data_IF_510506180933
#
_entry.id   IF_510506180933
#
_cell.length_a   1.000
_cell.length_b   1.000
_cell.length_c   1.000
_cell.angle_alpha   90.00
_cell.angle_beta   90.00
_cell.angle_gamma   90.00
#
_symmetry.space_group_name_H-M   'P 1'
#
loop_
_entity.id
_entity.type
_entity.pdbx_description
1 polymer ?
#
# COMPACT_ATOMS: atom_id res chain seq x y z
N UNK A 1 25.72 4.38 -24.14
CA UNK A 1 25.12 3.45 -24.01
C UNK A 1 25.48 2.48 -22.21
N UNK A 2 26.86 3.14 -21.79
CA UNK A 2 26.95 2.24 -20.26
C UNK A 2 26.30 3.12 -19.23
N UNK A 3 25.57 3.77 -19.26
CA UNK A 3 25.31 4.75 -17.78
C UNK A 3 23.83 3.77 -17.72
N UNK A 4 22.93 3.65 -18.77
CA UNK A 4 21.81 2.84 -18.29
C UNK A 4 22.06 1.23 -17.38
N UNK A 5 23.39 0.74 -17.85
CA UNK A 5 23.80 -0.51 -17.22
C UNK A 5 23.96 -0.27 -15.89
N UNK A 6 25.01 1.04 -15.19
CA UNK A 6 25.43 1.15 -13.91
C UNK A 6 23.48 1.95 -13.52
N UNK A 7 22.81 2.44 -13.88
CA UNK A 7 21.55 2.72 -13.30
C UNK A 7 20.61 1.31 -13.01
N UNK A 8 20.31 0.50 -13.36
CA UNK A 8 19.75 -0.61 -13.40
C UNK A 8 20.81 -1.80 -12.13
N UNK A 9 22.30 -1.74 -12.08
CA UNK A 9 23.07 -2.14 -11.31
C UNK A 9 23.05 -1.68 -10.02
N UNK A 10 22.77 -0.11 -9.80
CA UNK A 10 22.62 0.68 -8.66
C UNK A 10 20.91 0.15 -7.92
N UNK A 11 19.69 0.14 -8.78
CA UNK A 11 18.45 -0.04 -8.84
C UNK A 11 18.41 -1.91 -8.10
N UNK A 12 19.28 -2.89 -8.62
CA UNK A 12 19.47 -4.26 -8.52
C UNK A 12 20.46 -4.28 -7.08
N UNK A 13 21.08 -3.34 -6.69
CA UNK A 13 21.72 -3.20 -5.68
C UNK A 13 20.80 -2.84 -4.28
N UNK A 14 20.29 -2.05 -4.47
CA UNK A 14 19.45 -1.39 -3.52
C UNK A 14 17.82 -2.59 -3.32
N UNK A 15 17.23 -2.62 -2.35
CA UNK A 15 16.17 -3.63 -1.66
C UNK A 15 15.12 -2.90 -2.77
N UNK A 16 14.56 -1.71 -2.19
CA UNK A 16 13.37 -1.01 -3.14
C UNK A 16 13.61 -0.99 -4.68
N UNK A 17 14.61 -0.94 -5.32
CA UNK A 17 15.22 -0.39 -6.74
C UNK A 17 14.63 -2.11 -6.99
N UNK A 18 15.44 -3.20 -6.68
CA UNK A 18 14.95 -4.01 -6.86
C UNK A 18 13.81 -5.11 -6.84
N UNK A 19 13.07 -4.77 -5.53
CA UNK A 19 11.72 -4.69 -5.46
C UNK A 19 10.78 -3.76 -6.57
N UNK A 20 11.03 -2.98 -6.90
CA UNK A 20 10.43 -2.05 -7.98
C UNK A 20 10.13 -2.97 -9.23
N UNK A 21 11.96 -2.94 -9.67
CA UNK A 21 11.69 -3.88 -10.74
C UNK A 21 11.12 -5.07 -11.07
N UNK A 22 11.23 -5.77 -9.79
CA UNK A 22 10.61 -6.94 -9.93
C UNK A 22 9.18 -7.04 -10.06
N UNK A 23 8.16 -6.30 -9.27
CA UNK A 23 7.40 -5.37 -9.23
C UNK A 23 6.45 -5.25 -10.54
N UNK A 24 7.27 -4.57 -11.39
CA UNK A 24 7.24 -4.33 -12.71
C UNK A 24 6.35 -5.59 -13.47
N UNK A 25 7.37 -6.65 -13.43
CA UNK A 25 7.36 -7.53 -14.10
C UNK A 25 6.09 -8.72 -13.46
N UNK A 26 6.63 -8.93 -12.23
CA UNK A 26 5.80 -9.84 -11.67
C UNK A 26 4.09 -9.73 -10.80
N UNK A 27 4.06 -8.28 -10.90
CA UNK A 27 2.71 -7.37 -10.35
C UNK A 27 1.58 -7.55 -11.15
N UNK A 28 1.86 -7.79 -12.69
CA UNK A 28 0.92 -8.09 -13.72
C UNK A 28 0.63 -9.37 -13.79
N UNK A 29 1.63 -10.47 -13.61
CA UNK A 29 1.65 -12.02 -14.62
C UNK A 29 0.27 -12.35 -13.88
N UNK A 30 -0.70 -12.92 -14.94
CA UNK A 30 -2.13 -13.58 -14.57
C UNK A 30 -1.99 -14.95 -14.03
N UNK A 31 -3.22 -14.88 -13.59
CA UNK A 31 -3.35 -16.35 -13.19
C UNK A 31 -2.62 -17.11 -12.21
N UNK A 32 -3.09 -18.51 -12.06
CA UNK A 32 -2.62 -19.14 -11.05
C UNK A 32 -1.00 -18.79 -9.82
N UNK A 33 -0.20 -18.50 -11.34
CA UNK A 33 1.22 -18.73 -11.35
C UNK A 33 1.51 -17.41 -10.73
N UNK A 34 1.02 -16.06 -11.22
CA UNK A 34 1.69 -15.03 -10.94
C UNK A 34 0.86 -14.32 -9.56
N UNK A 35 -0.19 -15.16 -9.27
CA UNK A 35 -0.71 -14.92 -7.72
C UNK A 35 -0.19 -15.80 -6.81
N UNK A 36 0.40 -17.17 -6.95
CA UNK A 36 0.88 -17.92 -5.71
C UNK A 36 2.15 -16.87 -5.55
N UNK A 37 2.76 -16.16 -7.01
CA UNK A 37 4.33 -15.46 -6.59
C UNK A 37 4.01 -14.49 -5.85
N UNK A 38 2.81 -13.64 -6.13
CA UNK A 38 2.77 -12.42 -5.24
C UNK A 38 2.81 -12.80 -3.88
N UNK A 39 1.40 -13.92 -3.26
CA UNK A 39 1.67 -13.58 -1.84
C UNK A 39 2.73 -14.86 -1.12
N UNK A 40 3.76 -15.05 -1.95
CA UNK A 40 4.80 -15.67 -1.35
C UNK A 40 6.31 -14.72 -1.46
N UNK A 41 6.11 -13.84 -2.15
CA UNK A 41 7.25 -12.89 -2.01
C UNK A 41 7.28 -11.44 -1.95
N UNK A 42 5.90 -10.88 -2.76
CA UNK A 42 5.99 -9.58 -1.82
C UNK A 42 5.60 -9.32 -0.38
N UNK A 43 4.95 -10.19 0.50
CA UNK A 43 5.11 -10.04 1.90
C UNK A 43 6.01 -9.98 2.79
N UNK A 44 6.99 -10.46 2.03
CA UNK A 44 8.59 -10.88 2.28
C UNK A 44 9.36 -8.87 3.01
N UNK A 45 8.53 -8.03 2.07
CA UNK A 45 8.76 -6.76 1.95
C UNK A 45 7.87 -5.81 2.60
N UNK A 46 7.44 -6.07 3.82
CA UNK A 46 6.18 -5.86 4.89
C UNK A 46 7.47 -5.43 5.91
N UNK A 47 6.90 -4.64 6.54
CA UNK A 47 8.13 -4.98 7.99
C UNK A 47 7.58 -5.50 8.97
N UNK A 48 6.05 -5.95 8.85
CA UNK A 48 5.68 -7.43 9.87
C UNK A 48 4.59 -8.24 8.48
N UNK A 49 4.81 -8.88 8.59
CA UNK A 49 3.57 -9.89 7.78
C UNK A 49 3.04 -11.26 8.58
N UNK A 50 2.00 -11.52 8.64
CA UNK A 50 1.25 -12.71 9.21
C UNK A 50 1.26 -13.76 7.80
N UNK A 51 0.83 -14.59 7.78
CA UNK A 51 0.62 -16.04 7.25
C UNK A 51 -0.88 -15.81 6.47
N UNK A 52 -0.86 -16.62 5.19
CA UNK A 52 -2.20 -16.19 4.45
C UNK A 52 -2.19 -15.24 3.97
N UNK A 53 -1.52 -14.04 3.68
CA UNK A 53 -1.70 -12.87 3.21
C UNK A 53 -1.42 -13.52 1.43
N UNK A 54 -2.68 -12.51 0.86
CA UNK A 54 -2.98 -12.06 -0.52
C UNK A 54 -2.98 -10.74 -0.90
N UNK A 55 -2.29 -11.03 -2.30
CA UNK A 55 -1.82 -9.45 -2.62
C UNK A 55 -2.21 -9.90 -4.34
N UNK A 56 -3.56 -9.78 -4.92
CA UNK A 56 -3.92 -9.72 -6.16
C UNK A 56 -3.12 -9.08 -7.53
N UNK A 57 -3.85 -8.93 -8.56
CA UNK A 57 -2.67 -8.10 -8.97
C UNK A 57 -3.29 -7.14 -9.62
N UNK A 58 -1.85 -6.14 -9.80
CA UNK A 58 -2.10 -5.00 -10.37
C UNK A 58 -1.71 -4.17 -8.91
N UNK A 59 -1.73 -4.38 -7.92
CA UNK A 59 -1.08 -3.86 -6.64
C UNK A 59 0.16 -2.81 -6.53
N UNK A 60 -0.29 -1.73 -5.73
CA UNK A 60 0.55 -0.75 -6.04
C UNK A 60 1.17 -0.11 -4.47
N UNK A 61 2.31 -0.32 -4.18
CA UNK A 61 2.91 0.02 -2.71
C UNK A 61 3.69 1.24 -3.36
N UNK A 62 3.92 1.94 -2.20
CA UNK A 62 5.00 3.13 -1.54
C UNK A 62 5.58 3.25 -0.36
N UNK A 63 6.51 2.67 0.35
CA UNK A 63 6.82 2.91 1.49
C UNK A 63 6.58 1.38 1.91
N UNK A 64 6.47 0.32 1.24
CA UNK A 64 5.96 -1.04 1.60
C UNK A 64 7.02 -1.86 3.04
N UNK A 65 7.98 -0.90 3.25
CA UNK A 65 8.90 -1.57 4.44
C UNK A 65 7.84 -0.74 5.89
N UNK A 66 6.95 -0.45 5.79
CA UNK A 66 6.03 0.23 6.67
C UNK A 66 4.69 -0.18 6.69
N UNK A 67 4.89 -1.24 6.24
CA UNK A 67 3.68 -2.06 6.23
C UNK A 67 3.74 -3.30 7.19
N UNK A 68 2.29 -3.30 8.21
CA UNK A 68 2.47 -4.34 9.22
C UNK A 68 0.97 -4.82 9.07
N UNK A 69 1.20 -6.10 8.69
CA UNK A 69 -0.08 -6.93 8.00
C UNK A 69 -0.26 -8.19 8.80
N UNK A 70 -1.38 -8.00 9.49
CA UNK A 70 -1.74 -9.64 10.19
C UNK A 70 -2.16 -11.06 9.41
N UNK A 71 -2.83 -11.79 9.94
CA UNK A 71 -3.26 -13.30 9.37
C UNK A 71 -4.39 -13.26 8.17
N UNK A 72 -4.10 -13.81 7.14
CA UNK A 72 -5.24 -13.78 6.20
C UNK A 72 -5.51 -12.63 5.76
N UNK A 73 -4.90 -12.03 5.30
CA UNK A 73 -5.61 -10.02 5.01
C UNK A 73 -5.41 -10.95 2.99
N UNK A 74 -6.44 -9.95 2.39
CA UNK A 74 -6.62 -9.58 1.28
C UNK A 74 -6.65 -8.37 0.38
N UNK A 75 -5.24 -8.43 -0.22
CA UNK A 75 -5.37 -7.21 -0.98
C UNK A 75 -5.77 -7.14 -2.28
N UNK A 76 -7.34 -6.69 -2.85
CA UNK A 76 -7.63 -6.54 -3.95
C UNK A 76 -6.71 -6.39 -5.05
N UNK A 77 -7.61 -6.36 -5.99
CA UNK A 77 -6.99 -6.09 -7.57
C UNK A 77 -6.63 -4.59 -8.02
N UNK A 78 -5.48 -4.11 -8.43
CA UNK A 78 -5.06 -2.74 -8.94
C UNK A 78 -5.25 -1.68 -7.44
N UNK A 79 -5.49 -1.83 -6.34
CA UNK A 79 -5.13 -1.17 -5.02
C UNK A 79 -3.72 -0.32 -4.84
N UNK A 80 -4.03 0.50 -4.23
CA UNK A 80 -2.59 1.55 -4.03
C UNK A 80 -3.02 1.88 -2.49
N UNK A 81 -1.41 1.25 -2.10
CA UNK A 81 -1.25 1.60 -0.72
C UNK A 81 -0.02 2.55 -0.54
N UNK A 82 0.12 3.62 -0.25
CA UNK A 82 0.99 4.71 0.43
C UNK A 82 1.04 5.04 1.28
N UNK A 83 1.62 4.11 2.13
CA UNK A 83 2.33 3.61 3.52
C UNK A 83 3.74 4.21 4.20
N UNK A 84 4.11 4.87 3.07
CA UNK A 84 5.47 5.93 3.92
C UNK A 84 5.26 6.70 5.29
N UNK A 85 4.08 7.37 5.74
CA UNK A 85 3.32 7.34 7.38
C UNK A 85 3.10 6.36 7.91
N UNK A 86 3.22 4.99 7.87
CA UNK A 86 2.86 3.61 8.17
C UNK A 86 1.73 3.11 7.91
N UNK A 87 1.08 2.49 7.40
CA UNK A 87 0.26 1.39 7.25
C UNK A 87 -0.03 -0.17 8.41
N UNK A 88 -1.11 0.05 9.35
CA UNK A 88 -1.31 -1.23 10.02
C UNK A 88 -2.40 -1.97 9.51
N UNK A 89 -2.63 -3.17 8.52
CA UNK A 89 -3.94 -3.93 8.76
C UNK A 89 -3.84 -5.29 9.47
N UNK A 90 -5.02 -5.16 10.66
CA UNK A 90 -5.52 -6.36 11.37
C UNK A 90 -5.63 -7.52 10.61
N UNK A 91 -5.78 -8.84 10.98
CA UNK A 91 -6.21 -10.04 10.68
C UNK A 91 -7.45 -10.30 9.68
N UNK A 92 -7.39 -11.03 8.88
CA UNK A 92 -9.04 -10.88 7.91
C UNK A 92 -9.14 -9.75 6.95
N UNK A 93 -8.60 -8.69 7.12
CA UNK A 93 -8.85 -7.38 6.87
C UNK A 93 -9.05 -7.64 4.77
N UNK A 94 -10.45 -7.25 4.71
CA UNK A 94 -10.42 -7.49 2.77
C UNK A 94 -10.86 -6.17 2.42
N UNK A 95 -10.26 -5.98 1.12
CA UNK A 95 -9.89 -4.86 0.32
C UNK A 95 -10.37 -5.42 -0.56
N UNK A 96 -11.51 -4.99 -1.05
CA UNK A 96 -11.97 -4.57 -2.71
C UNK A 96 -11.01 -3.96 -4.07
N UNK A 97 -11.74 -4.44 -5.08
CA UNK A 97 -10.74 -3.78 -6.34
C UNK A 97 -10.57 -2.47 -6.23
N UNK A 98 -9.72 -1.73 -6.51
CA UNK A 98 -8.93 -0.20 -6.83
C UNK A 98 -9.25 0.80 -5.43
N UNK A 99 -9.04 0.10 -3.92
CA UNK A 99 -8.68 0.38 -2.76
C UNK A 99 -7.50 1.50 -2.45
N UNK A 100 -7.55 2.56 -2.01
CA UNK A 100 -6.49 3.36 -1.60
C UNK A 100 -6.68 4.16 -0.71
N UNK A 101 -5.12 3.79 -0.23
CA UNK A 101 -4.60 3.97 1.53
C UNK A 101 -3.62 5.25 1.52
N UNK A 102 -3.92 6.24 1.92
CA UNK A 102 -2.80 7.17 2.19
C UNK A 102 -2.28 7.50 3.48
N UNK A 103 -1.41 7.66 3.68
CA UNK A 103 -0.36 7.92 5.18
C UNK A 103 0.16 9.40 5.24
N UNK A 104 0.14 9.92 3.79
CA UNK A 104 0.75 11.20 3.67
C UNK A 104 -0.07 12.02 3.01
N UNK A 105 0.33 13.15 3.54
CA UNK A 105 -0.60 14.55 2.53
C UNK A 105 0.74 15.81 2.72
N UNK A 106 -0.33 16.69 1.38
CA UNK A 106 1.28 17.76 1.30
C UNK A 106 0.27 19.22 2.71
N UNK A 107 1.49 19.67 3.06
CA UNK A 107 1.19 20.97 3.95
C UNK A 107 0.66 22.09 2.57
N UNK A 108 -0.05 22.86 3.29
CA UNK A 108 -1.32 23.50 2.88
C UNK A 108 -1.49 24.76 3.80
N UNK A 109 -1.15 24.81 4.86
CA UNK A 109 -1.65 26.27 5.55
C UNK A 109 -1.17 27.44 5.41
N UNK A 110 0.17 27.08 4.42
CA UNK A 110 0.68 28.59 3.70
C UNK A 110 0.56 28.83 2.54
N UNK A 111 -1.08 29.74 2.72
CA UNK A 111 -1.61 30.30 1.36
C UNK A 111 -0.82 31.60 0.48
N UNK A 112 0.53 31.47 1.25
CA UNK A 112 1.40 32.37 0.12
C UNK A 112 2.55 31.88 -0.76
N UNK A 113 2.72 30.97 -0.40
CA UNK A 113 3.87 29.58 -0.92
C UNK A 113 2.50 28.21 -1.85
N UNK A 114 3.53 27.91 -2.95
CA UNK A 114 3.17 26.66 -3.88
C UNK A 114 3.00 25.73 -2.55
N UNK A 115 2.01 24.43 -2.67
CA UNK A 115 1.92 23.49 -2.45
C UNK A 115 3.27 22.50 -2.15
N UNK A 116 3.55 22.54 -3.57
CA UNK A 116 4.89 21.79 -3.78
C UNK A 116 5.90 22.01 -2.88
N UNK A 117 6.23 23.47 -2.61
CA UNK A 117 7.13 23.59 -1.39
C UNK A 117 7.30 23.62 -0.25
N UNK A 118 5.98 23.32 0.20
CA UNK A 118 5.40 23.78 1.76
C UNK A 118 5.53 22.08 2.70
N UNK A 119 5.95 21.24 2.02
CA UNK A 119 6.53 19.46 2.39
C UNK A 119 5.32 18.90 2.74
N UNK A 120 5.40 17.73 3.79
CA UNK A 120 4.16 16.67 3.64
C UNK A 120 4.47 16.34 5.17
N UNK A 121 2.98 16.12 5.65
CA UNK A 121 2.43 14.98 6.68
C UNK A 121 2.81 14.01 6.59
N UNK A 122 3.09 13.12 7.59
CA UNK A 122 2.59 11.71 7.68
C UNK A 122 1.97 11.33 9.28
N UNK A 123 0.71 10.71 8.20
CA UNK A 123 -0.04 10.23 9.39
C UNK A 123 -0.59 8.68 9.51
N UNK A 124 -0.11 8.09 10.53
CA UNK A 124 -0.35 6.52 9.93
C UNK A 124 -1.82 6.16 9.49
N UNK A 125 -2.20 5.14 8.97
CA UNK A 125 -3.56 4.66 8.66
C UNK A 125 -3.63 3.13 9.78
N UNK A 126 -4.29 2.78 10.42
CA UNK A 126 -4.56 1.40 11.22
C UNK A 126 -6.11 0.79 11.05
N UNK A 127 -5.59 -0.34 10.00
CA UNK A 127 -7.12 -1.03 10.10
C UNK A 127 -7.42 -2.42 11.21
N UNK A 128 -7.99 -2.59 11.54
CA UNK A 128 -8.92 -3.40 12.61
C UNK A 128 -8.81 -5.05 11.87
N UNK A 129 -8.76 -5.93 12.89
CA UNK A 129 -9.10 -7.19 12.20
C UNK A 129 -10.54 -7.27 11.68
N UNK A 130 -10.68 -8.09 11.11
CA UNK A 130 -12.23 -8.39 10.17
C UNK A 130 -12.96 -7.04 9.43
N UNK A 131 -12.36 -6.29 9.39
CA UNK A 131 -12.43 -5.31 8.12
C UNK A 131 -13.01 -5.43 6.48
N UNK A 132 -13.85 -4.89 6.11
CA UNK A 132 -14.36 -4.76 4.58
C UNK A 132 -14.44 -3.81 4.20
N UNK A 133 -13.60 -3.78 2.99
CA UNK A 133 -13.58 -1.89 2.78
C UNK A 133 -13.79 -1.88 0.87
N UNK A 134 -15.31 -1.92 0.81
CA UNK A 134 -15.97 -2.05 -0.36
C UNK A 134 -14.38 -1.25 -1.58
N UNK A 135 -15.19 -1.92 -2.91
CA UNK A 135 -14.80 -1.39 -4.10
C UNK A 135 -14.58 0.32 -4.46
N UNK A 136 -13.34 0.53 -4.34
CA UNK A 136 -13.09 1.84 -4.95
C UNK A 136 -12.45 2.99 -3.88
N UNK A 137 -12.87 2.48 -2.25
CA UNK A 137 -12.46 3.46 -1.03
C UNK A 137 -11.28 3.90 -1.28
N UNK A 138 -11.27 5.51 -0.80
CA UNK A 138 -10.02 5.58 -0.42
C UNK A 138 -9.91 6.45 0.91
N UNK A 139 -8.93 6.01 1.52
CA UNK A 139 -8.63 6.20 3.25
C UNK A 139 -7.54 6.75 3.17
N UNK A 140 -7.90 8.17 3.76
CA UNK A 140 -7.07 9.00 4.04
C UNK A 140 -6.48 8.86 5.10
N UNK A 141 -4.64 9.57 5.28
CA UNK A 141 -3.95 9.78 6.42
C UNK A 141 -4.92 10.30 7.35
N UNK A 142 -4.46 9.03 8.90
CA UNK A 142 -4.22 9.59 9.79
C UNK A 142 -5.99 8.67 10.57
N UNK A 143 -6.37 7.78 9.52
CA UNK A 143 -7.54 7.19 9.74
C UNK A 143 -7.18 6.13 10.70
N UNK A 144 -8.34 6.35 12.15
CA UNK A 144 -8.57 4.10 12.75
C UNK A 144 -9.83 3.63 12.15
N UNK A 145 -9.73 2.74 11.90
CA UNK A 145 -10.82 1.83 11.27
C UNK A 145 -11.30 1.08 12.68
N UNK A 146 -11.99 0.85 13.13
CA UNK A 146 -12.26 -0.18 14.40
C UNK A 146 -12.24 -1.78 14.31
N UNK A 147 -11.95 -2.86 14.47
CA UNK A 147 -12.14 -4.33 14.56
C UNK A 147 -13.67 -4.19 13.86
N UNK A 148 -14.12 -5.30 12.62
CA UNK A 148 -15.77 -5.45 12.23
C UNK A 148 -16.19 -4.51 11.46
N UNK A 149 -15.12 -3.19 11.22
CA UNK A 149 -15.63 -2.07 10.02
C UNK A 149 -16.20 -2.58 8.89
N UNK A 150 -16.93 -2.04 7.88
CA UNK A 150 -17.18 -2.42 7.06
C UNK A 150 -17.63 -1.23 6.18
N UNK A 151 -16.91 -0.86 4.76
CA UNK A 151 -17.09 0.80 3.96
C UNK A 151 -17.34 0.07 3.33
N UNK A 152 -18.56 1.08 2.38
CA UNK A 152 -19.35 1.33 1.64
C UNK A 152 -18.28 1.16 -0.15
N UNK A 153 -18.47 0.95 -1.01
CA UNK A 153 -17.59 1.31 -2.07
C UNK A 153 -17.90 2.70 -2.33
N UNK A 154 -16.80 3.01 -3.07
CA UNK A 154 -16.50 4.85 -3.58
C UNK A 154 -16.65 5.63 -2.26
N UNK A 155 -16.72 5.07 -0.87
CA UNK A 155 -16.27 6.17 0.12
C UNK A 155 -15.10 6.57 0.20
N UNK A 156 -15.09 8.01 0.58
CA UNK A 156 -13.99 8.64 1.35
C UNK A 156 -14.27 8.74 2.62
N UNK A 157 -13.18 8.11 3.40
CA UNK A 157 -12.41 8.03 4.80
C UNK A 157 -11.67 8.99 5.26
N UNK A 158 -12.41 9.51 5.88
CA UNK A 158 -11.43 10.78 6.98
C UNK A 158 -11.90 10.52 8.10
N UNK A 159 -10.62 11.61 8.68
CA UNK A 159 -10.82 11.88 10.12
C UNK A 159 -11.11 13.51 9.78
N UNK A 160 -12.35 13.57 10.87
CA UNK A 160 -12.16 15.19 10.79
C UNK A 160 -11.49 15.62 11.31
N UNK A 161 -10.70 16.83 10.89
CA UNK A 161 -9.08 17.75 11.94
C UNK A 161 -10.38 18.27 12.80
#
# INVERSE_FOLDING_TARGET
MFEWLKLLRWDWRDEIGRFNILNSVWMRTPGRLGFTWRNRHIPRYFAESGHGVKIHDGVRFRGIHRIRCGDDVEIGVDNFLQASGGLSLGDRVITGPGVRIWTVNHHFDDVTRPINDQGFDYAPVSIGADCWLGAGVFVMPGVVLPEGCVVSAHSVVACKK
#
